data_IF_879955166290
#
_entry.id   IF_879955166290
#
_cell.length_a   1.000
_cell.length_b   1.000
_cell.length_c   1.000
_cell.angle_alpha   90.00
_cell.angle_beta   90.00
_cell.angle_gamma   90.00
#
_symmetry.space_group_name_H-M   'P 1'
#
loop_
_entity.id
_entity.type
_entity.pdbx_description
1 polymer ?
#
# COMPACT_ATOMS: atom_id res chain seq x y z
N UNK A 1 -5.13 1.94 10.29
CA UNK A 1 -5.33 2.82 9.16
C UNK A 1 -5.32 2.88 8.27
N UNK A 2 -6.43 3.10 6.79
CA UNK A 2 -5.96 3.36 5.67
C UNK A 2 -5.40 4.52 4.86
N UNK A 3 -4.90 5.26 4.24
CA UNK A 3 -4.26 6.24 3.71
C UNK A 3 -3.78 6.55 2.42
N UNK A 4 -4.71 7.50 1.11
CA UNK A 4 -4.69 7.29 -0.17
C UNK A 4 -3.91 8.44 -0.91
N UNK A 5 -3.01 7.86 -1.78
CA UNK A 5 -2.37 9.18 -2.42
C UNK A 5 -2.80 8.74 -3.56
N UNK A 6 -3.90 9.16 -4.44
CA UNK A 6 -5.06 9.51 -5.33
C UNK A 6 -4.64 10.48 -6.56
N UNK A 7 -4.64 9.80 -8.03
CA UNK A 7 -4.10 11.02 -8.95
C UNK A 7 -3.91 9.90 -10.32
N UNK A 8 -4.27 10.27 -11.43
CA UNK A 8 -3.49 9.42 -12.81
C UNK A 8 -2.41 9.40 -13.12
N UNK A 9 -2.06 7.67 -13.70
CA UNK A 9 -0.71 7.44 -13.86
C UNK A 9 -0.06 8.82 -14.60
N UNK A 10 1.00 9.01 -14.04
CA UNK A 10 2.38 9.59 -14.40
C UNK A 10 2.53 11.05 -13.24
N UNK A 11 1.53 11.09 -12.19
CA UNK A 11 1.55 12.42 -11.55
C UNK A 11 1.99 12.54 -10.36
N UNK A 12 3.25 11.42 -10.25
CA UNK A 12 4.34 11.37 -9.37
C UNK A 12 4.06 10.63 -7.60
N UNK A 13 2.56 10.28 -7.63
CA UNK A 13 1.98 9.06 -6.96
C UNK A 13 3.59 8.30 -5.99
N UNK A 14 4.08 7.73 -7.27
CA UNK A 14 5.61 6.71 -6.51
C UNK A 14 6.43 7.55 -5.58
N UNK A 15 7.08 9.00 -6.40
CA UNK A 15 7.52 9.24 -4.99
C UNK A 15 7.30 9.88 -4.24
N UNK A 16 6.25 10.80 -4.32
CA UNK A 16 5.47 11.08 -2.89
C UNK A 16 5.67 9.97 -1.74
N UNK A 17 5.14 8.74 -2.11
CA UNK A 17 4.75 7.23 -1.47
C UNK A 17 6.19 7.09 -1.15
N UNK A 18 7.46 6.78 -2.12
CA UNK A 18 9.24 6.85 -1.62
C UNK A 18 9.43 7.43 -0.52
N UNK A 19 9.23 9.10 -0.24
CA UNK A 19 9.61 10.59 0.15
C UNK A 19 8.71 9.89 1.47
N UNK A 20 7.26 9.48 1.70
CA UNK A 20 7.05 9.15 2.67
C UNK A 20 7.15 8.24 3.69
N UNK A 21 7.30 7.16 3.04
CA UNK A 21 8.38 5.91 3.47
C UNK A 21 9.69 5.83 3.95
N UNK A 22 10.60 6.81 3.46
CA UNK A 22 11.86 7.27 3.84
C UNK A 22 11.43 8.45 5.12
N UNK A 23 10.75 8.86 5.08
CA UNK A 23 10.25 9.45 6.38
C UNK A 23 9.65 8.82 7.20
N UNK A 24 8.93 7.97 7.74
CA UNK A 24 8.02 7.17 8.25
C UNK A 24 9.52 6.68 9.33
N UNK A 25 10.49 5.51 8.19
CA UNK A 25 11.79 5.02 9.00
C UNK A 25 12.79 5.75 9.60
N UNK A 26 12.46 6.46 9.81
CA UNK A 26 13.61 7.65 10.63
C UNK A 26 12.39 7.79 11.94
N UNK A 27 11.54 7.69 12.30
CA UNK A 27 10.63 7.99 13.48
C UNK A 27 9.92 6.92 13.92
N UNK A 28 9.76 5.28 13.34
CA UNK A 28 9.67 4.01 13.25
C UNK A 28 10.28 3.57 14.02
N UNK A 29 9.44 2.48 15.54
CA UNK A 29 9.68 1.80 15.95
C UNK A 29 9.82 0.41 15.79
N UNK A 30 9.11 0.14 14.92
CA UNK A 30 9.61 -1.31 14.40
C UNK A 30 9.29 -1.51 12.76
N UNK A 31 9.10 -2.27 12.37
CA UNK A 31 9.07 -2.59 11.00
C UNK A 31 8.17 -1.83 9.99
N UNK A 32 9.45 -1.56 8.20
CA UNK A 32 8.25 -0.87 7.69
C UNK A 32 8.77 -1.94 6.60
N UNK A 33 7.50 -2.12 5.50
CA UNK A 33 7.41 -2.66 4.33
C UNK A 33 6.87 -1.91 3.28
N UNK A 34 7.44 -1.94 1.97
CA UNK A 34 6.96 -1.68 0.61
C UNK A 34 6.96 -2.40 -0.29
N UNK A 35 5.87 -2.46 -0.81
CA UNK A 35 5.09 -3.57 -2.26
C UNK A 35 5.52 -2.92 -2.89
N UNK A 36 5.79 -3.46 -3.79
CA UNK A 36 6.16 -2.99 -5.14
C UNK A 36 5.52 -4.02 -6.56
N UNK A 37 5.75 -4.07 -7.60
CA UNK A 37 5.42 -4.68 -8.80
C UNK A 37 7.34 -4.86 -9.05
N UNK A 38 8.11 -4.39 -8.71
CA UNK A 38 9.70 -4.51 -9.17
C UNK A 38 10.27 -3.93 -7.61
N UNK A 39 11.88 -4.38 -8.17
CA UNK A 39 12.42 -4.19 -7.66
C UNK A 39 13.61 -2.74 -7.45
N UNK A 40 12.76 -2.10 -8.84
CA UNK A 40 13.63 -0.84 -8.91
C UNK A 40 13.93 -0.27 -7.84
N UNK A 41 12.94 0.51 -7.60
CA UNK A 41 13.04 1.16 -6.38
C UNK A 41 13.76 1.16 -4.63
N UNK A 42 14.34 -0.20 -4.71
CA UNK A 42 15.39 -0.61 -3.83
C UNK A 42 16.06 0.63 -3.18
N UNK A 43 16.93 0.97 -4.16
CA UNK A 43 18.22 1.63 -3.71
C UNK A 43 17.76 3.33 -3.71
N UNK A 44 16.26 3.34 -3.86
CA UNK A 44 15.81 4.84 -3.75
C UNK A 44 14.88 4.88 -1.91
N UNK A 45 15.00 3.67 -1.05
CA UNK A 45 14.20 3.30 -0.17
C UNK A 45 15.89 3.46 1.09
N UNK A 46 16.01 3.56 1.92
CA UNK A 46 16.26 3.34 3.47
C UNK A 46 16.55 2.21 3.65
N UNK A 47 17.63 1.31 3.86
CA UNK A 47 17.79 -0.18 3.91
C UNK A 47 17.30 -0.18 5.12
N UNK A 48 16.51 0.17 5.70
CA UNK A 48 15.83 -0.66 6.97
C UNK A 48 14.43 -0.53 6.50
N UNK A 49 14.05 0.01 5.30
CA UNK A 49 12.60 -0.59 4.73
C UNK A 49 12.64 -2.14 4.02
N UNK A 50 12.17 -2.89 4.55
CA UNK A 50 11.48 -4.04 3.45
C UNK A 50 10.89 -3.97 2.17
N UNK A 51 11.69 -3.64 1.17
CA UNK A 51 11.05 -3.79 -0.29
C UNK A 51 10.85 -5.22 -0.39
N UNK A 52 9.30 -5.80 -1.37
CA UNK A 52 8.89 -7.21 -1.65
C UNK A 52 8.42 -6.92 -2.45
N UNK A 53 9.08 -7.46 -4.11
CA UNK A 53 7.74 -7.50 -4.89
C UNK A 53 7.29 -8.49 -5.59
N UNK A 54 5.94 -8.33 -4.82
CA UNK A 54 4.76 -9.10 -5.41
C UNK A 54 4.83 -9.21 -5.88
N UNK A 55 5.34 -9.12 -7.40
CA UNK A 55 5.08 -10.30 -8.28
C UNK A 55 6.31 -11.86 -8.83
N UNK A 56 6.73 -11.78 -7.78
CA UNK A 56 7.43 -13.01 -7.66
C UNK A 56 6.43 -14.05 -6.62
N UNK A 57 5.75 -13.16 -6.75
CA UNK A 57 4.18 -14.52 -5.79
C UNK A 57 3.22 -14.73 -6.68
N UNK A 58 2.59 -16.22 -6.36
CA UNK A 58 1.42 -15.84 -7.79
C UNK A 58 0.08 -15.78 -7.07
N UNK A 59 -0.09 -14.34 -6.41
CA UNK A 59 -1.45 -13.60 -6.77
C UNK A 59 -2.04 -13.59 -7.58
N UNK A 60 -3.04 -13.83 -8.07
CA UNK A 60 -4.43 -13.77 -9.24
C UNK A 60 -5.50 -12.94 -8.91
N UNK A 61 -5.75 -13.15 -7.52
CA UNK A 61 -7.39 -12.53 -6.74
C UNK A 61 -6.72 -11.34 -5.86
N UNK A 62 -7.77 -10.66 -5.54
CA UNK A 62 -7.85 -9.51 -4.42
C UNK A 62 -7.91 -10.40 -2.91
N UNK A 63 -8.48 -11.64 -3.14
CA UNK A 63 -8.42 -12.48 -1.84
C UNK A 63 -7.35 -12.79 -1.76
N UNK A 64 -6.57 -13.34 -2.73
CA UNK A 64 -5.26 -13.87 -2.31
C UNK A 64 -4.39 -13.09 -1.87
N UNK A 65 -4.14 -11.65 -2.68
CA UNK A 65 -3.56 -10.22 -2.35
C UNK A 65 -3.63 -10.03 -0.22
N UNK A 66 -5.11 -10.20 -0.24
CA UNK A 66 -5.65 -9.64 1.44
C UNK A 66 -4.87 -10.93 1.88
N UNK A 67 -4.56 -12.51 1.69
CA UNK A 67 -4.01 -13.63 2.01
C UNK A 67 -2.46 -13.24 2.07
N UNK A 68 -2.03 -12.75 1.34
CA UNK A 68 -0.47 -12.03 1.23
C UNK A 68 -0.19 -10.90 2.49
N UNK A 69 -1.34 -9.87 2.46
CA UNK A 69 -1.04 -9.06 3.63
C UNK A 69 -0.81 -9.94 4.79
N UNK A 70 -2.09 -10.97 5.12
CA UNK A 70 -2.12 -11.29 6.38
C UNK A 70 -1.13 -11.93 6.50
N UNK A 71 -0.12 -12.80 5.39
CA UNK A 71 1.34 -13.50 5.56
C UNK A 71 2.53 -12.65 6.20
N UNK A 72 2.34 -11.50 5.36
CA UNK A 72 3.54 -10.05 6.14
C UNK A 72 3.40 -10.39 7.44
N UNK A 73 2.09 -9.90 7.60
CA UNK A 73 1.53 -9.22 9.42
C UNK A 73 1.92 -10.84 10.15
N UNK A 74 1.80 -11.93 9.61
CA UNK A 74 1.37 -12.82 10.67
C UNK A 74 3.38 -13.42 11.06
N UNK A 75 4.22 -13.02 10.16
CA UNK A 75 5.70 -13.16 10.65
C UNK A 75 6.53 -12.02 10.92
N UNK A 76 5.56 -10.97 10.82
CA UNK A 76 5.95 -9.43 11.36
C UNK A 76 5.49 -9.36 12.21
N UNK A 77 5.71 -8.99 13.61
CA UNK A 77 4.74 -8.70 15.00
C UNK A 77 4.94 -7.01 15.03
N UNK A 78 6.35 -6.53 15.00
CA UNK A 78 6.60 -5.09 14.66
C UNK A 78 6.51 -4.43 13.73
N UNK A 79 5.56 -4.64 12.83
CA UNK A 79 4.95 -4.33 11.56
C UNK A 79 4.21 -2.71 11.94
N UNK A 80 4.36 -1.73 11.55
CA UNK A 80 3.83 -0.69 11.93
C UNK A 80 3.13 0.09 10.47
N UNK A 81 4.02 -0.07 9.56
CA UNK A 81 3.54 0.19 8.33
C UNK A 81 3.88 0.07 7.17
N UNK A 82 2.85 -0.48 5.80
CA UNK A 82 2.65 -0.95 4.62
C UNK A 82 2.85 0.05 3.85
N UNK A 83 3.85 0.21 2.56
CA UNK A 83 3.25 1.28 1.61
C UNK A 83 3.28 0.32 0.08
N UNK A 84 2.17 0.71 -0.37
CA UNK A 84 1.72 -0.37 -1.43
C UNK A 84 1.57 0.63 -2.72
N UNK A 85 3.02 0.60 -3.59
CA UNK A 85 2.62 1.24 -4.78
C UNK A 85 1.87 0.73 -6.01
N UNK A 86 1.20 1.04 -6.50
CA UNK A 86 0.33 0.57 -7.49
C UNK A 86 -0.75 0.06 -7.21
N UNK A 87 -1.25 0.43 -6.63
CA UNK A 87 -2.13 -0.50 -5.37
C UNK A 87 -3.12 -1.27 -6.16
N UNK A 88 -4.16 -0.94 -7.99
CA UNK A 88 -4.60 -1.75 -7.94
C UNK A 88 -4.42 -2.83 -8.89
N UNK A 89 -2.47 -2.98 -9.62
CA UNK A 89 -1.99 -3.86 -9.97
C UNK A 89 -1.81 -4.99 -9.24
N UNK A 90 -1.68 -4.25 -7.82
CA UNK A 90 -0.75 -5.45 -6.84
C UNK A 90 -1.88 -6.13 -6.50
N UNK A 91 -3.16 -5.62 -5.88
CA UNK A 91 -4.33 -6.32 -5.88
C UNK A 91 -5.43 -6.74 -6.74
N UNK A 92 -4.88 -6.64 -7.91
CA UNK A 92 -5.58 -7.37 -8.93
C UNK A 92 -6.72 -7.10 -8.73
N UNK A 93 -7.20 -5.17 -8.89
CA UNK A 93 -8.52 -4.81 -9.17
C UNK A 93 -8.12 -3.80 -10.01
N UNK A 94 -7.30 -3.33 -11.13
CA UNK A 94 -7.48 -2.72 -11.91
C UNK A 94 -8.84 -3.00 -12.75
N UNK A 95 -9.72 -1.51 -13.06
CA UNK A 95 -10.96 -1.74 -13.51
C UNK A 95 -12.03 -1.99 -12.82
N UNK A 96 -11.79 -2.49 -11.56
CA UNK A 96 -12.89 -3.42 -10.34
C UNK A 96 -12.71 -2.51 -9.40
N UNK A 97 -13.98 -2.63 -9.07
CA UNK A 97 -14.22 -1.78 -7.05
C UNK A 97 -13.60 -2.62 -6.35
N UNK A 98 -12.93 -1.62 -5.72
CA UNK A 98 -12.10 -1.70 -4.44
C UNK A 98 -12.47 -1.64 -2.71
N UNK A 99 -13.68 -1.38 -2.96
CA UNK A 99 -14.41 -0.74 -1.69
C UNK A 99 -14.54 -2.06 -0.69
N UNK A 100 -14.68 -3.18 -0.83
CA UNK A 100 -14.84 -4.33 -0.06
C UNK A 100 -13.02 -4.72 0.71
N UNK A 101 -12.34 -4.51 -0.26
CA UNK A 101 -10.65 -4.28 -0.50
C UNK A 101 -9.82 -3.38 1.01
N UNK A 102 -10.89 -2.25 0.73
CA UNK A 102 -10.04 -1.70 1.63
C UNK A 102 -10.93 -1.43 2.62
N UNK A 103 -11.83 -1.66 2.49
CA UNK A 103 -12.54 -2.13 4.09
C UNK A 103 -12.22 -3.37 4.84
N UNK A 104 -12.02 -4.26 4.27
CA UNK A 104 -10.41 -5.36 4.81
C UNK A 104 -9.43 -4.69 5.41
N UNK A 105 -8.68 -4.06 4.38
CA UNK A 105 -7.63 -3.28 4.97
C UNK A 105 -7.37 -3.08 6.18
N UNK A 106 -8.77 -1.69 6.49
CA UNK A 106 -9.41 -0.84 7.16
C UNK A 106 -9.41 -1.89 8.79
N UNK A 107 -9.96 -2.94 8.46
CA UNK A 107 -10.36 -3.75 9.42
C UNK A 107 -9.01 -4.32 9.97
N UNK A 108 -8.33 -4.66 9.07
CA UNK A 108 -7.16 -5.27 9.14
C UNK A 108 -6.02 -4.46 10.50
N UNK A 109 -6.20 -3.21 9.53
CA UNK A 109 -5.00 -2.22 9.93
C UNK A 109 -5.33 -1.61 11.40
N UNK A 110 -6.95 -1.79 11.73
CA UNK A 110 -7.14 -1.51 13.14
C UNK A 110 -7.06 -2.82 13.86
N UNK A 111 -7.25 -3.77 13.57
CA UNK A 111 -6.84 -5.23 14.58
C UNK A 111 -5.64 -4.73 14.95
N UNK A 112 -4.57 -4.91 14.40
CA UNK A 112 -3.11 -5.20 14.02
C UNK A 112 -2.33 -3.98 14.07
N UNK A 113 -3.10 -2.91 14.15
CA UNK A 113 -2.39 -1.23 14.52
C UNK A 113 -1.32 -1.24 13.22
N UNK A 114 -1.91 -1.15 12.02
CA UNK A 114 -0.73 -1.53 10.79
C UNK A 114 -1.35 -0.44 10.07
N UNK A 115 -0.21 0.83 9.69
CA UNK A 115 -1.21 1.74 8.67
C UNK A 115 -0.48 1.36 7.49
N UNK A 116 -1.72 1.41 6.50
CA UNK A 116 -1.52 0.57 4.91
C UNK A 116 -1.66 2.40 4.13
N UNK A 117 -0.41 2.48 3.20
CA UNK A 117 -0.55 3.61 2.43
C UNK A 117 -0.32 3.06 1.48
N UNK A 118 -1.68 3.28 0.23
CA UNK A 118 -1.61 3.15 -0.76
C UNK A 118 -1.37 4.37 -1.82
N UNK A 119 -0.62 3.97 -3.01
CA UNK A 119 -1.20 4.55 -4.40
C UNK A 119 -1.98 4.10 -5.27
N UNK A 120 -2.93 5.20 -5.61
CA UNK A 120 -3.89 4.26 -6.04
C UNK A 120 -4.10 5.05 -8.29
N UNK A 121 -3.92 4.67 -8.85
CA UNK A 121 -3.94 5.48 -10.01
C UNK A 121 -5.50 5.65 -10.55
N UNK A 122 -6.05 6.45 -9.85
CA UNK A 122 -7.35 6.83 -9.91
C UNK A 122 -7.59 8.23 -9.81
N UNK A 123 -8.25 9.20 -10.23
CA UNK A 123 -8.78 10.69 -9.59
C UNK A 123 -9.23 10.12 -8.39
N UNK A 124 -9.45 11.03 -7.37
CA UNK A 124 -10.00 11.25 -6.11
C UNK A 124 -11.26 10.78 -5.73
N UNK A 125 -12.48 11.94 -7.46
CA UNK A 125 -13.63 11.77 -7.79
C UNK A 125 -14.14 10.79 -8.17
N UNK A 126 -13.33 9.90 -8.51
CA UNK A 126 -13.70 8.49 -9.32
C UNK A 126 -13.29 6.94 -8.05
N UNK A 127 -12.91 7.86 -6.95
CA UNK A 127 -12.87 6.62 -6.14
C UNK A 127 -14.43 6.80 -5.34
N UNK A 128 -14.35 4.68 -5.15
CA UNK A 128 -15.73 4.94 -3.96
C UNK A 128 -16.22 5.84 -3.15
N UNK A 129 -16.59 6.31 -2.82
CA UNK A 129 -17.46 7.54 -1.64
C UNK A 129 -16.93 7.10 -0.24
N UNK A 130 -16.53 5.79 -0.15
CA UNK A 130 -16.19 5.57 1.02
C UNK A 130 -14.63 5.65 1.29
N UNK A 131 -13.59 5.20 -0.18
CA UNK A 131 -12.22 5.09 -0.17
C UNK A 131 -11.72 6.83 -0.55
N UNK A 132 -13.01 8.14 -0.71
CA UNK A 132 -12.35 9.38 -0.82
C UNK A 132 -12.37 9.64 0.66
N UNK A 133 -12.91 9.03 1.78
CA UNK A 133 -12.24 9.38 3.11
C UNK A 133 -10.95 9.21 3.30
N UNK A 134 -10.35 8.22 2.97
CA UNK A 134 -9.52 7.63 3.29
C UNK A 134 -7.97 8.47 2.36
N UNK A 135 -8.09 9.19 1.27
CA UNK A 135 -7.55 10.21 0.69
C UNK A 135 -6.89 11.46 1.27
N UNK A 136 -5.52 11.16 1.59
CA UNK A 136 -4.60 12.13 2.02
C UNK A 136 -3.80 13.18 1.11
N UNK A 137 -3.98 12.48 -0.02
CA UNK A 137 -2.97 13.27 -1.30
C UNK A 137 -3.66 13.04 -2.34
N UNK A 138 -4.23 14.13 -3.56
CA UNK A 138 -4.69 13.74 -4.40
C UNK A 138 -3.38 14.67 -5.97
N UNK A 139 -3.38 14.31 -6.93
CA UNK A 139 -2.33 14.36 -7.81
C UNK A 139 -2.89 14.87 -9.52
#
# INVERSE_FOLDING_TARGET
>A
MVQIIAGKKGKGKTKHLLDRANSAIRDSKGSIVYLDKSSKHMYELSNKIRLINVNEYPIKSSEGFIGFICGIISQDHDLEMMFLDSFLKLSCLEGEDITDTITTLERIGEKYHVTFVLSVSMDAENLPEKAQADVVVSL
#
